data_IF_263322305589
#
_entry.id   IF_263322305589
#
_cell.length_a   1.000
_cell.length_b   1.000
_cell.length_c   1.000
_cell.angle_alpha   90.00
_cell.angle_beta   90.00
_cell.angle_gamma   90.00
#
_symmetry.space_group_name_H-M   'P 1'
#
loop_
_entity.id
_entity.type
_entity.pdbx_description
1 polymer ?
#
# COMPACT_ATOMS: atom_id res chain seq x y z
N UNK A 1 -2.49 7.32 -29.42
CA UNK A 1 -1.86 5.92 -29.16
C UNK A 1 -1.12 6.11 -28.00
N UNK A 2 0.10 6.36 -27.85
CA UNK A 2 0.64 7.03 -26.57
C UNK A 2 0.25 7.59 -25.75
N UNK A 3 -0.38 9.08 -26.10
CA UNK A 3 -1.57 9.50 -25.53
C UNK A 3 -2.75 9.75 -25.29
N UNK A 4 -3.18 8.16 -25.48
CA UNK A 4 -4.44 7.96 -25.42
C UNK A 4 -5.24 7.38 -24.39
N UNK A 5 -6.41 8.60 -23.52
CA UNK A 5 -7.59 7.73 -22.81
C UNK A 5 -6.62 8.65 -21.91
N UNK A 6 -7.04 8.45 -20.73
CA UNK A 6 -7.45 8.96 -19.02
C UNK A 6 -6.38 7.54 -18.48
N UNK A 7 -4.89 8.19 -17.64
CA UNK A 7 -4.55 9.15 -17.03
C UNK A 7 -3.52 9.40 -18.82
N UNK A 8 -3.56 9.01 -19.48
CA UNK A 8 -2.37 8.97 -20.97
C UNK A 8 -2.20 10.37 -21.33
N UNK A 9 -3.53 11.06 -22.02
CA UNK A 9 -3.31 12.47 -22.22
C UNK A 9 -3.13 13.32 -21.15
N UNK A 10 -3.17 13.56 -20.15
CA UNK A 10 -3.42 14.68 -19.08
C UNK A 10 -2.01 14.21 -18.78
N UNK A 11 -1.40 13.31 -18.14
CA UNK A 11 0.24 13.38 -17.96
C UNK A 11 1.16 13.97 -19.01
N UNK A 12 1.07 13.99 -20.24
CA UNK A 12 2.15 14.11 -21.66
C UNK A 12 1.86 15.43 -21.54
N UNK A 13 0.75 16.15 -21.85
CA UNK A 13 -0.07 17.65 -21.95
C UNK A 13 0.90 18.61 -20.51
N UNK A 14 0.80 17.68 -19.33
CA UNK A 14 0.93 18.79 -18.65
C UNK A 14 2.58 19.22 -18.43
N UNK A 15 3.53 18.16 -19.44
CA UNK A 15 4.78 18.38 -19.63
C UNK A 15 4.66 18.91 -20.73
N UNK A 16 4.11 19.20 -21.46
CA UNK A 16 4.10 19.95 -22.77
C UNK A 16 4.68 18.59 -23.88
N UNK A 17 4.65 17.49 -23.64
CA UNK A 17 5.30 17.02 -24.85
C UNK A 17 4.36 16.01 -25.40
N UNK A 18 4.55 16.05 -26.98
CA UNK A 18 4.43 15.36 -28.01
C UNK A 18 5.07 14.29 -28.21
N UNK A 19 4.79 13.14 -29.41
CA UNK A 19 5.32 12.22 -29.67
C UNK A 19 4.95 12.46 -31.34
N UNK A 20 6.25 12.40 -32.19
CA UNK A 20 6.26 12.45 -33.63
C UNK A 20 5.74 11.10 -34.27
N UNK A 21 6.03 10.00 -33.55
CA UNK A 21 5.65 8.25 -33.87
C UNK A 21 5.34 7.34 -32.59
N UNK A 22 5.84 6.34 -32.71
CA UNK A 22 5.50 5.37 -31.20
C UNK A 22 6.59 4.07 -31.95
N UNK A 23 6.65 3.29 -31.24
CA UNK A 23 7.41 1.90 -31.61
C UNK A 23 6.75 1.16 -30.33
N UNK A 24 6.53 0.23 -30.95
CA UNK A 24 6.29 -1.26 -30.70
C UNK A 24 7.64 -1.95 -30.20
N UNK A 25 7.63 -2.65 -29.16
CA UNK A 25 9.01 -4.08 -28.54
C UNK A 25 8.20 -4.90 -27.96
N UNK A 26 8.79 -5.92 -28.16
CA UNK A 26 8.26 -7.41 -27.61
C UNK A 26 9.14 -7.73 -26.31
N UNK A 27 10.52 -6.90 -25.82
CA UNK A 27 11.63 -7.06 -24.87
C UNK A 27 10.45 -6.97 -23.30
N UNK A 28 10.61 -7.99 -22.36
CA UNK A 28 10.54 -8.00 -20.75
C UNK A 28 11.15 -7.02 -20.36
N UNK A 29 10.57 -6.56 -18.81
CA UNK A 29 11.28 -5.32 -18.43
C UNK A 29 12.01 -5.64 -17.28
N UNK A 30 12.14 -7.32 -16.92
CA UNK A 30 12.80 -8.15 -15.93
C UNK A 30 14.73 -8.05 -16.55
N UNK A 31 14.86 -6.85 -16.26
CA UNK A 31 16.42 -6.75 -16.75
C UNK A 31 17.47 -6.79 -15.82
N UNK A 32 16.76 -7.70 -14.51
CA UNK A 32 17.77 -8.88 -13.92
C UNK A 32 18.28 -9.67 -14.45
N UNK A 33 17.88 -10.33 -15.48
CA UNK A 33 17.82 -11.32 -15.97
C UNK A 33 19.33 -10.46 -17.47
N UNK A 34 20.32 -10.92 -17.50
CA UNK A 34 21.42 -10.34 -18.44
C UNK A 34 21.02 -10.36 -19.94
N UNK A 35 20.39 -11.39 -20.20
CA UNK A 35 19.80 -11.92 -21.62
C UNK A 35 18.89 -10.56 -22.43
N UNK A 36 17.95 -10.50 -21.47
CA UNK A 36 16.67 -9.57 -21.50
C UNK A 36 17.24 -7.89 -21.34
N UNK A 37 18.09 -7.77 -20.56
CA UNK A 37 18.96 -6.46 -20.54
C UNK A 37 19.83 -6.33 -21.95
N UNK A 38 20.82 -6.98 -22.21
CA UNK A 38 21.48 -7.40 -23.82
C UNK A 38 20.74 -6.84 -24.85
N UNK A 39 19.25 -7.43 -24.36
CA UNK A 39 18.21 -6.81 -25.81
C UNK A 39 17.85 -5.68 -25.90
N UNK A 40 17.46 -5.26 -24.62
CA UNK A 40 17.47 -3.93 -24.55
C UNK A 40 18.92 -2.51 -25.19
N UNK A 41 19.58 -3.20 -24.85
CA UNK A 41 20.64 -2.32 -25.14
C UNK A 41 20.97 -2.54 -26.82
N UNK A 42 20.67 -3.61 -27.55
CA UNK A 42 20.78 -4.08 -29.07
C UNK A 42 19.52 -3.34 -29.92
N UNK A 43 18.67 -3.24 -29.20
CA UNK A 43 17.32 -2.66 -29.88
C UNK A 43 17.11 -1.41 -29.45
N UNK A 44 17.56 -1.21 -28.70
CA UNK A 44 17.72 0.90 -28.31
C UNK A 44 18.95 1.59 -27.38
N UNK A 45 20.06 1.28 -28.81
CA UNK A 45 21.07 2.10 -28.21
C UNK A 45 21.37 4.22 -28.05
N UNK A 46 22.01 3.90 -26.90
CA UNK A 46 21.70 5.17 -26.61
C UNK A 46 22.31 6.15 -27.47
N UNK A 47 23.06 5.94 -28.77
CA UNK A 47 23.17 6.36 -29.76
C UNK A 47 22.12 7.00 -30.58
N UNK A 48 21.32 6.06 -30.49
CA UNK A 48 19.76 6.36 -31.57
C UNK A 48 18.90 6.29 -31.26
N UNK A 49 18.47 6.26 -29.69
CA UNK A 49 17.39 6.28 -28.49
C UNK A 49 17.78 6.98 -27.42
N UNK A 50 18.72 8.34 -27.10
CA UNK A 50 18.68 8.79 -26.07
C UNK A 50 18.01 9.13 -25.34
N UNK A 51 16.42 8.59 -25.60
CA UNK A 51 15.58 9.22 -24.49
C UNK A 51 14.32 8.10 -24.55
N UNK A 52 13.98 6.96 -23.69
CA UNK A 52 13.15 5.47 -23.68
C UNK A 52 12.20 6.57 -23.35
N UNK A 53 10.68 6.86 -24.04
CA UNK A 53 9.58 7.70 -23.52
C UNK A 53 8.63 6.40 -23.53
N UNK A 54 7.98 5.41 -22.32
CA UNK A 54 7.72 4.49 -22.41
C UNK A 54 6.03 5.26 -21.95
N UNK A 55 5.00 4.53 -22.44
CA UNK A 55 3.59 5.13 -22.09
C UNK A 55 3.15 4.29 -21.06
N UNK A 56 3.42 3.82 -20.27
CA UNK A 56 3.58 2.87 -18.86
C UNK A 56 4.78 2.73 -18.30
N UNK A 57 4.64 2.68 -16.95
CA UNK A 57 5.55 2.05 -15.78
C UNK A 57 6.46 0.92 -16.39
N UNK A 58 7.49 0.91 -16.64
CA UNK A 58 8.40 -0.82 -17.07
C UNK A 58 8.40 -1.05 -15.91
N UNK A 59 7.61 -1.35 -15.29
CA UNK A 59 7.82 -2.13 -13.71
C UNK A 59 6.62 -2.95 -13.56
N UNK A 60 6.57 -4.42 -12.95
CA UNK A 60 5.74 -5.30 -12.30
C UNK A 60 4.73 -5.16 -11.38
N UNK A 61 3.25 -4.94 -11.20
CA UNK A 61 2.24 -4.79 -10.27
C UNK A 61 2.44 -6.19 -9.75
N UNK A 62 2.05 -6.81 -8.82
CA UNK A 62 2.84 -6.26 -7.78
C UNK A 62 4.25 -6.04 -8.02
N UNK A 63 4.87 -5.19 -7.06
CA UNK A 63 6.14 -5.27 -7.19
C UNK A 63 7.31 -6.64 -6.96
N UNK A 64 7.68 -6.90 -7.73
CA UNK A 64 8.76 -8.11 -7.74
C UNK A 64 9.35 -8.13 -5.68
N UNK A 65 9.35 -9.13 -5.21
CA UNK A 65 10.31 -9.46 -3.91
C UNK A 65 11.15 -8.77 -3.95
N UNK A 66 12.53 -8.90 -4.72
CA UNK A 66 13.53 -8.60 -4.51
C UNK A 66 14.04 -7.25 -4.45
N UNK A 67 12.63 -5.93 -4.77
CA UNK A 67 12.41 -5.48 -5.36
C UNK A 67 11.50 -4.70 -3.83
N UNK A 68 11.17 -5.34 -3.13
CA UNK A 68 10.52 -4.12 -1.77
C UNK A 68 11.35 -3.88 -1.22
N UNK A 69 13.06 -3.66 -1.04
CA UNK A 69 13.51 -3.01 0.10
C UNK A 69 13.69 -1.34 -0.59
N UNK A 70 13.48 -1.46 -1.75
CA UNK A 70 13.86 -0.25 -2.67
C UNK A 70 13.26 0.76 -1.61
N UNK A 71 11.87 0.52 -1.08
CA UNK A 71 11.42 1.53 -0.25
C UNK A 71 12.14 1.98 0.29
N UNK A 72 12.91 1.59 0.89
CA UNK A 72 14.34 2.65 1.99
C UNK A 72 14.68 3.87 1.11
N UNK A 73 14.69 3.96 -0.20
CA UNK A 73 15.38 5.15 -0.82
C UNK A 73 14.11 5.80 -1.14
N UNK A 74 12.47 5.67 -0.71
CA UNK A 74 11.59 6.72 -0.90
C UNK A 74 11.69 7.41 0.31
N UNK A 75 12.06 8.50 0.25
CA UNK A 75 11.78 9.87 1.68
C UNK A 75 10.28 10.61 1.48
N UNK A 76 9.43 10.91 2.15
CA UNK A 76 8.24 11.49 2.57
C UNK A 76 9.53 13.11 2.93
N UNK A 77 8.75 13.79 1.72
CA UNK A 77 9.18 15.49 1.98
C UNK A 77 8.65 16.23 3.29
N UNK A 78 9.70 17.21 3.48
CA UNK A 78 9.56 17.54 5.27
C UNK A 78 8.18 17.99 5.26
N UNK A 79 7.53 18.68 4.17
CA UNK A 79 6.07 19.44 4.34
C UNK A 79 5.04 18.38 4.74
N UNK A 80 5.33 17.13 4.09
CA UNK A 80 4.10 16.25 4.42
C UNK A 80 4.42 15.28 5.62
N UNK A 81 5.79 15.20 6.13
CA UNK A 81 6.61 14.89 7.29
C UNK A 81 5.64 15.68 8.49
N UNK A 82 6.17 16.99 8.65
CA UNK A 82 5.30 18.13 9.12
C UNK A 82 3.97 18.04 9.46
N UNK A 83 3.28 17.90 8.57
CA UNK A 83 1.85 17.86 8.55
C UNK A 83 1.43 16.69 9.48
N UNK A 84 2.01 15.25 9.02
CA UNK A 84 1.70 14.08 9.76
C UNK A 84 1.63 14.24 11.21
N UNK A 85 3.33 14.59 11.37
CA UNK A 85 3.38 14.91 13.16
C UNK A 85 2.54 15.88 13.72
N UNK A 86 2.02 17.22 12.79
CA UNK A 86 0.92 17.80 13.74
C UNK A 86 -0.21 17.06 13.94
N UNK A 87 -0.88 16.27 13.16
CA UNK A 87 -2.19 15.59 12.95
C UNK A 87 -1.53 14.55 14.88
N UNK A 88 -0.70 13.79 14.67
CA UNK A 88 -0.50 12.81 15.39
C UNK A 88 -0.10 13.23 17.30
N UNK A 89 0.60 14.80 16.81
CA UNK A 89 0.61 16.02 18.05
C UNK A 89 -0.98 16.34 18.73
N UNK A 90 -2.00 16.62 17.83
CA UNK A 90 -2.68 16.87 18.18
C UNK A 90 -4.00 16.28 18.21
N UNK A 91 -4.07 15.15 17.86
CA UNK A 91 -5.13 13.95 17.41
C UNK A 91 -4.60 12.56 18.62
N UNK A 92 -3.31 12.17 19.01
CA UNK A 92 -3.18 11.07 19.67
C UNK A 92 -3.07 11.77 21.17
N UNK A 93 -2.86 10.46 22.61
CA UNK A 93 -2.69 11.22 23.47
C UNK A 93 -1.12 10.54 23.49
N UNK A 94 -0.03 10.85 24.17
CA UNK A 94 1.65 10.30 24.81
C UNK A 94 0.41 9.04 25.42
N UNK A 95 1.99 7.91 24.19
CA UNK A 95 1.79 6.79 24.48
C UNK A 95 1.89 5.92 23.08
N UNK A 96 2.12 4.20 22.97
CA UNK A 96 2.06 3.48 21.96
C UNK A 96 0.87 3.96 21.11
N UNK A 97 0.67 3.80 19.89
CA UNK A 97 -0.56 3.99 18.86
C UNK A 97 -0.61 2.71 17.94
N UNK A 98 -1.55 2.25 17.98
CA UNK A 98 -1.72 1.03 16.91
C UNK A 98 -2.81 1.68 15.93
N UNK A 99 -1.79 2.23 14.14
CA UNK A 99 -2.55 1.91 13.20
C UNK A 99 -3.27 1.12 12.21
N UNK A 100 -4.36 1.56 11.97
CA UNK A 100 -5.35 0.39 11.26
C UNK A 100 -5.63 1.06 9.86
N UNK A 101 -5.47 0.31 8.86
CA UNK A 101 -5.74 0.47 7.46
C UNK A 101 -6.80 0.10 7.40
N UNK A 102 -8.57 0.55 6.73
CA UNK A 102 -9.86 -0.10 6.76
C UNK A 102 -9.55 0.12 5.33
N UNK A 103 -9.78 -1.28 4.28
CA UNK A 103 -10.41 -0.91 2.91
C UNK A 103 -11.26 -1.47 2.44
N UNK A 104 -12.42 -0.66 2.46
CA UNK A 104 -14.01 -1.37 2.95
C UNK A 104 -15.19 -0.09 1.71
N UNK A 105 -14.24 0.75 1.12
CA UNK A 105 -15.43 1.14 0.16
C UNK A 105 -15.82 0.01 -1.09
N UNK A 106 -17.18 0.60 -1.61
CA UNK A 106 -18.08 -0.61 -2.44
C UNK A 106 -17.20 -0.75 -3.69
N UNK A 107 -16.30 0.10 -4.31
CA UNK A 107 -15.22 -0.68 -5.57
C UNK A 107 -14.13 -2.27 -4.96
N UNK A 108 -14.06 -1.47 -3.53
CA UNK A 108 -13.24 -2.92 -2.99
C UNK A 108 -13.87 -4.07 -2.52
N UNK A 109 -15.35 -4.12 -1.81
CA UNK A 109 -16.17 -5.30 -1.89
C UNK A 109 -16.10 -5.96 -3.02
N UNK A 110 -16.57 -5.06 -4.07
CA UNK A 110 -17.00 -5.51 -5.45
C UNK A 110 -15.27 -6.58 -5.84
N UNK A 111 -14.37 -5.66 -6.07
CA UNK A 111 -13.00 -6.42 -6.64
C UNK A 111 -12.61 -7.55 -5.56
N UNK A 112 -13.33 -7.93 -4.06
CA UNK A 112 -13.32 -9.16 -3.67
C UNK A 112 -13.90 -10.17 -3.72
N UNK A 113 -14.95 -9.94 -4.61
CA UNK A 113 -16.14 -11.39 -4.93
C UNK A 113 -15.98 -12.07 -4.97
N UNK A 114 -14.51 -12.67 -5.98
CA UNK A 114 -14.04 -13.80 -6.49
C UNK A 114 -12.69 -13.76 -6.28
N UNK A 115 -12.35 -13.77 -4.93
CA UNK A 115 -10.53 -13.86 -4.59
C UNK A 115 -10.18 -15.34 -4.06
N UNK A 116 -12.03 -15.63 -3.94
CA UNK A 116 -11.50 -17.19 -3.21
C UNK A 116 -10.88 -18.19 -3.71
N UNK A 117 -9.53 -18.76 -3.32
CA UNK A 117 -8.69 -19.96 -3.61
C UNK A 117 -7.54 -19.26 -4.72
N UNK A 118 -7.79 -17.84 -4.88
CA UNK A 118 -6.94 -17.57 -5.77
C UNK A 118 -5.53 -17.73 -4.97
N UNK A 119 -4.02 -18.05 -5.84
CA UNK A 119 -2.74 -17.76 -6.01
C UNK A 119 -2.34 -16.30 -5.05
N UNK A 120 -2.69 -15.60 -6.19
CA UNK A 120 -2.34 -14.34 -6.02
C UNK A 120 -3.33 -12.89 -6.48
N UNK A 121 -3.56 -11.91 -5.61
CA UNK A 121 -4.41 -10.92 -6.40
C UNK A 121 -3.93 -9.71 -5.70
N UNK A 122 -4.18 -8.68 -6.89
CA UNK A 122 -3.59 -7.14 -6.42
C UNK A 122 -1.94 -7.39 -5.40
N UNK A 123 -1.84 -6.84 -4.36
CA UNK A 123 -0.82 -7.07 -2.98
C UNK A 123 -0.66 -8.51 -2.25
N UNK A 124 -1.32 -9.11 -2.65
CA UNK A 124 -1.89 -10.08 -1.53
C UNK A 124 -0.69 -10.75 -1.50
N UNK A 125 0.58 -10.88 -2.62
CA UNK A 125 2.01 -11.43 -2.24
C UNK A 125 2.80 -10.97 -0.70
N UNK A 126 2.13 -9.56 -0.38
CA UNK A 126 3.12 -8.71 0.48
C UNK A 126 2.54 -9.54 2.06
N UNK A 127 1.23 -10.78 2.07
CA UNK A 127 1.24 -11.70 3.54
C UNK A 127 1.41 -13.16 2.99
N UNK A 128 0.99 -13.32 2.14
CA UNK A 128 0.70 -14.67 1.07
C UNK A 128 2.12 -15.68 1.33
N UNK A 129 3.07 -14.39 0.87
CA UNK A 129 4.59 -14.84 0.06
C UNK A 129 3.87 -14.62 -1.45
N UNK A 130 5.78 -14.62 -2.58
CA UNK A 130 5.20 -14.99 -3.69
C UNK A 130 5.05 -15.87 -4.22
N UNK A 131 5.39 -17.25 -3.08
CA UNK A 131 4.95 -18.65 -3.72
C UNK A 131 3.21 -19.15 -4.53
N UNK A 132 2.87 -19.51 -5.07
CA UNK A 132 1.59 -20.26 -5.29
C UNK A 132 0.82 -20.90 -4.25
N UNK A 133 1.75 -21.80 -2.88
CA UNK A 133 1.11 -22.44 -2.08
C UNK A 133 -0.20 -21.94 -1.06
N UNK A 134 0.46 -20.75 -0.61
CA UNK A 134 -0.99 -19.93 0.33
C UNK A 134 -2.11 -19.54 -0.64
N UNK A 135 -3.46 -19.42 -0.23
CA UNK A 135 -4.30 -19.17 -1.23
C UNK A 135 -5.13 -17.64 -0.15
N UNK A 136 -5.92 -16.73 -1.10
CA UNK A 136 -6.66 -15.89 -0.64
C UNK A 136 -8.00 -16.73 -0.18
N UNK A 137 -8.28 -16.11 0.90
CA UNK A 137 -9.68 -16.38 1.29
C UNK A 137 -10.58 -14.62 1.26
N UNK A 138 -12.33 -14.35 1.51
CA UNK A 138 -13.23 -13.41 1.76
C UNK A 138 -12.28 -12.34 2.87
N UNK A 139 -12.18 -13.36 4.03
CA UNK A 139 -11.54 -12.66 5.45
C UNK A 139 -10.45 -11.65 5.06
N UNK A 140 -9.16 -12.01 3.82
CA UNK A 140 -7.73 -11.64 4.14
C UNK A 140 -8.01 -10.79 3.00
N UNK A 141 -9.07 -10.51 2.35
CA UNK A 141 -9.60 -9.12 0.94
C UNK A 141 -10.54 -8.30 2.06
N UNK A 142 -11.43 -9.00 2.42
CA UNK A 142 -12.90 -7.78 2.93
C UNK A 142 -12.96 -8.76 4.43
N UNK A 143 -12.23 -8.07 5.17
CA UNK A 143 -12.48 -9.17 6.58
C UNK A 143 -13.77 -8.17 7.35
N UNK A 144 -14.34 -9.03 7.87
CA UNK A 144 -15.55 -8.85 8.68
C UNK A 144 -15.25 -7.81 9.53
N UNK A 145 -16.51 -7.05 10.08
CA UNK A 145 -16.33 -6.39 11.02
C UNK A 145 -15.77 -6.81 12.12
N UNK A 146 -16.32 -7.89 12.85
CA UNK A 146 -16.12 -8.81 13.87
C UNK A 146 -14.61 -9.05 13.86
N UNK A 147 -13.74 -9.60 12.78
CA UNK A 147 -12.42 -10.02 12.58
C UNK A 147 -11.59 -8.42 13.35
N UNK A 148 -11.95 -7.64 12.70
CA UNK A 148 -11.30 -5.89 12.52
C UNK A 148 -11.51 -5.73 14.16
N UNK A 149 -12.47 -5.50 14.88
CA UNK A 149 -12.26 -5.78 15.88
C UNK A 149 -11.91 -6.26 17.02
N UNK A 150 -11.91 -7.32 16.67
CA UNK A 150 -11.28 -8.63 17.69
C UNK A 150 -9.78 -8.43 17.93
N UNK A 151 -9.33 -8.44 16.33
CA UNK A 151 -8.20 -8.27 15.80
C UNK A 151 -7.47 -6.52 16.43
N UNK A 152 -8.11 -5.62 16.14
CA UNK A 152 -7.61 -4.39 16.80
C UNK A 152 -7.50 -4.29 18.66
N UNK A 153 -8.60 -5.31 19.26
CA UNK A 153 -8.76 -5.55 20.60
C UNK A 153 -7.33 -5.87 21.23
N UNK A 154 -7.31 -6.93 20.05
CA UNK A 154 -6.09 -8.08 20.67
C UNK A 154 -4.89 -6.92 20.75
N UNK A 155 -4.54 -6.29 19.80
CA UNK A 155 -3.85 -5.59 19.66
C UNK A 155 -3.20 -4.76 20.59
N UNK A 156 -4.38 -3.71 20.90
CA UNK A 156 -4.30 -2.80 21.83
C UNK A 156 -4.01 -3.50 23.18
N UNK A 157 -4.43 -4.46 23.50
CA UNK A 157 -3.94 -5.13 24.95
C UNK A 157 -2.75 -5.52 24.84
N UNK A 158 -2.06 -6.21 23.61
CA UNK A 158 -1.08 -7.06 23.91
C UNK A 158 0.09 -5.50 24.14
N UNK A 159 -0.18 -4.20 22.98
CA UNK A 159 0.99 -2.93 23.21
C UNK A 159 0.41 -2.43 23.94
N UNK A 160 -0.44 -1.85 24.78
CA UNK A 160 -1.09 -1.70 25.86
C UNK A 160 -1.38 0.02 24.93
N UNK A 161 -1.64 -0.13 24.38
CA UNK A 161 -2.17 0.95 22.94
C UNK A 161 -2.96 1.96 23.75
N UNK A 162 -2.25 3.63 23.67
CA UNK A 162 -2.93 4.55 24.58
C UNK A 162 -4.24 5.10 23.52
N UNK A 163 -3.86 4.85 21.51
CA UNK A 163 -4.25 5.02 21.02
C UNK A 163 -4.87 3.97 19.79
N UNK A 164 -5.54 4.26 19.05
CA UNK A 164 -5.84 3.62 17.86
C UNK A 164 -6.34 4.79 16.26
N UNK A 165 -5.31 4.97 15.36
CA UNK A 165 -5.51 6.01 14.53
C UNK A 165 -5.97 5.08 13.31
N UNK A 166 -7.15 5.54 12.72
CA UNK A 166 -7.54 4.92 11.46
C UNK A 166 -7.77 5.63 10.44
N UNK A 167 -6.96 4.63 9.03
CA UNK A 167 -7.12 4.79 8.11
C UNK A 167 -8.27 4.73 7.39
N UNK A 168 -8.84 5.15 6.18
CA UNK A 168 -10.03 4.21 5.39
C UNK A 168 -10.23 5.14 4.14
N UNK A 169 -10.43 4.35 3.08
CA UNK A 169 -11.49 4.88 1.72
C UNK A 169 -12.66 5.07 2.05
N UNK A 170 -13.65 4.40 2.99
CA UNK A 170 -15.16 5.46 3.13
C UNK A 170 -15.50 4.82 4.83
N UNK A 171 -15.71 4.04 5.77
CA UNK A 171 -16.52 3.88 6.53
C UNK A 171 -14.93 4.07 7.29
N UNK A 172 -15.14 4.58 8.93
CA UNK A 172 -13.90 4.44 9.55
C UNK A 172 -14.15 3.70 11.13
N UNK A 173 -15.32 3.14 11.19
CA UNK A 173 -16.09 2.17 12.09
C UNK A 173 -15.66 2.76 13.75
N UNK A 174 -15.85 4.10 13.40
CA UNK A 174 -15.48 4.62 15.06
C UNK A 174 -16.41 4.36 15.86
N UNK A 175 -17.77 4.12 16.04
CA UNK A 175 -18.61 3.94 16.95
C UNK A 175 -17.70 2.46 17.65
N UNK A 176 -17.72 1.56 16.73
CA UNK A 176 -17.64 0.34 17.02
C UNK A 176 -16.76 0.27 17.64
N UNK A 177 -15.33 0.82 16.94
CA UNK A 177 -14.14 0.64 17.29
C UNK A 177 -14.19 1.33 19.31
N UNK A 178 -15.06 2.35 19.03
CA UNK A 178 -14.72 3.06 20.89
C UNK A 178 -15.67 1.79 21.36
N UNK A 179 -17.04 1.53 21.25
CA UNK A 179 -17.38 0.39 22.31
C UNK A 179 -16.72 -0.60 22.47
N UNK A 180 -16.04 -1.04 21.51
CA UNK A 180 -15.04 -2.33 22.03
C UNK A 180 -13.87 -2.29 22.65
N UNK A 181 -13.11 -0.71 22.63
CA UNK A 181 -11.62 -0.44 23.11
C UNK A 181 -11.98 0.35 24.65
N UNK A 182 -13.64 0.42 24.82
CA UNK A 182 -13.93 1.20 26.12
C UNK A 182 -13.09 1.11 27.61
N UNK A 183 -13.20 -0.20 27.74
CA UNK A 183 -12.54 -0.71 28.84
C UNK A 183 -10.55 -0.28 29.09
N UNK A 184 -10.26 -0.20 27.56
CA UNK A 184 -9.05 0.09 27.04
C UNK A 184 -8.67 1.42 27.77
N UNK A 185 -9.73 2.52 27.84
CA UNK A 185 -9.23 3.73 27.72
C UNK A 185 -8.44 4.44 26.73
N UNK A 186 -8.62 3.66 25.93
CA UNK A 186 -7.64 3.88 24.44
C UNK A 186 -8.62 4.63 23.31
N UNK A 187 -7.51 6.02 23.16
CA UNK A 187 -8.39 6.92 22.03
C UNK A 187 -8.78 6.46 20.48
N UNK A 188 -9.86 6.78 20.42
CA UNK A 188 -10.00 6.42 18.65
C UNK A 188 -10.12 7.32 17.60
N UNK A 189 -9.19 7.50 16.60
CA UNK A 189 -9.09 8.33 15.80
C UNK A 189 -9.58 8.55 14.24
N UNK A 190 -9.73 8.95 13.65
CA UNK A 190 -9.70 8.89 12.10
C UNK A 190 -10.03 10.80 11.84
N UNK A 191 -8.81 11.15 10.92
CA UNK A 191 -8.19 12.38 10.52
C UNK A 191 -8.72 12.89 9.04
N UNK A 192 -8.82 11.96 8.57
CA UNK A 192 -9.59 11.85 6.81
C UNK A 192 -8.59 13.25 6.15
N UNK A 193 -7.15 12.99 6.28
CA UNK A 193 -6.95 13.94 5.72
C UNK A 193 -6.65 14.49 4.01
N UNK A 194 -6.29 15.45 3.46
CA UNK A 194 -6.95 16.08 2.19
C UNK A 194 -6.17 14.84 1.05
N UNK A 195 -4.76 14.48 1.81
CA UNK A 195 -4.02 14.17 1.31
C UNK A 195 -3.71 12.50 1.66
N UNK A 196 -3.94 11.52 1.26
CA UNK A 196 -3.76 10.16 1.39
C UNK A 196 -2.27 9.41 2.08
N UNK A 197 -1.38 10.53 1.61
CA UNK A 197 -0.10 10.35 1.92
C UNK A 197 0.33 10.47 3.37
N UNK A 198 -0.72 11.39 4.08
CA UNK A 198 -0.63 11.88 5.30
C UNK A 198 -0.93 10.66 5.94
N UNK A 199 -1.97 9.68 5.93
CA UNK A 199 -2.40 8.30 6.19
C UNK A 199 -1.10 7.99 6.14
N UNK A 200 -0.70 7.34 5.14
CA UNK A 200 0.72 6.36 4.79
C UNK A 200 1.87 6.70 5.55
N UNK A 201 1.99 8.23 6.17
CA UNK A 201 3.09 8.26 6.91
C UNK A 201 2.35 8.41 8.61
N UNK A 202 1.28 8.70 9.06
CA UNK A 202 0.76 7.94 9.98
C UNK A 202 1.03 6.58 10.73
N UNK A 203 0.07 5.84 9.87
CA UNK A 203 0.55 4.57 9.86
C UNK A 203 2.04 3.77 9.75
N UNK A 204 2.81 4.15 9.01
CA UNK A 204 3.84 3.84 9.00
C UNK A 204 4.77 4.05 10.54
N UNK A 205 4.24 5.28 11.37
CA UNK A 205 4.83 5.85 12.19
C UNK A 205 4.34 5.09 13.32
N UNK A 206 3.03 4.30 13.36
CA UNK A 206 2.29 3.34 14.49
C UNK A 206 3.27 2.63 15.22
N UNK A 207 3.11 2.20 16.45
CA UNK A 207 4.05 1.32 17.43
C UNK A 207 3.85 -0.12 16.84
N UNK A 208 1.75 -0.34 16.66
CA UNK A 208 1.49 -1.64 15.45
C UNK A 208 0.79 -1.27 14.55
N UNK A 209 0.95 -2.01 13.23
CA UNK A 209 0.34 -1.64 11.97
C UNK A 209 -0.59 -2.92 11.80
N UNK A 210 -1.85 -2.63 11.36
CA UNK A 210 -2.73 -4.10 10.69
C UNK A 210 -3.47 -3.11 9.30
N UNK A 211 -3.26 -4.43 8.79
CA UNK A 211 -3.10 -3.52 7.29
C UNK A 211 -4.02 -4.66 6.57
N UNK A 212 -4.39 -4.32 5.19
CA UNK A 212 -5.26 -5.10 4.49
C UNK A 212 -4.11 -5.55 3.52
N UNK A 213 -4.25 -7.10 3.23
CA UNK A 213 -3.02 -7.73 2.86
C UNK A 213 -3.15 -7.36 1.19
N UNK A 214 -4.67 -7.17 0.48
CA UNK A 214 -4.27 -7.05 -0.74
C UNK A 214 -4.55 -6.18 -1.39
N UNK A 215 -4.86 -4.58 -0.38
CA UNK A 215 -4.35 -3.36 -0.99
C UNK A 215 -2.90 -3.05 -1.17
N UNK A 216 -2.42 -2.34 -2.33
CA UNK A 216 -1.00 -1.91 -2.38
C UNK A 216 -1.12 -0.60 -1.92
N UNK A 217 -2.08 0.48 -1.05
CA UNK A 217 -2.51 1.12 0.24
C UNK A 217 -1.29 0.60 1.03
N UNK A 218 -2.00 -0.57 1.51
CA UNK A 218 -1.02 -0.93 2.30
C UNK A 218 0.37 -1.53 2.74
N UNK A 219 0.63 -2.03 1.20
CA UNK A 219 1.79 -2.41 0.79
C UNK A 219 2.89 -1.38 1.16
N UNK A 220 2.58 -0.46 0.83
CA UNK A 220 3.45 0.56 0.99
C UNK A 220 3.79 1.23 2.24
N UNK A 221 3.03 1.02 3.24
CA UNK A 221 3.10 1.07 4.73
C UNK A 221 3.86 -0.18 5.06
N UNK A 222 3.51 -0.88 4.78
CA UNK A 222 4.64 -2.57 5.03
C UNK A 222 5.60 -2.44 4.88
N UNK A 223 6.24 -1.78 3.47
CA UNK A 223 7.49 -2.00 3.25
C UNK A 223 7.99 -0.86 3.58
N UNK A 224 7.48 0.00 3.85
CA UNK A 224 8.58 1.44 4.91
C UNK A 224 8.62 0.79 6.13
N UNK A 225 7.76 -0.02 7.01
CA UNK A 225 7.50 -1.12 8.34
C UNK A 225 8.92 -1.78 8.36
N UNK A 226 8.83 -2.44 7.47
CA UNK A 226 9.86 -3.78 7.22
C UNK A 226 11.20 -3.53 7.20
N UNK A 227 11.40 -2.06 6.07
CA UNK A 227 12.77 -2.06 6.18
C UNK A 227 13.48 -1.20 7.73
N UNK A 228 12.31 -0.49 8.25
CA UNK A 228 12.67 0.03 10.05
C UNK A 228 12.43 -0.95 10.48
N UNK A 229 12.27 -1.90 10.56
CA UNK A 229 12.09 -3.42 11.39
C UNK A 229 10.92 -2.97 12.41
N UNK A 230 9.66 -2.42 11.99
CA UNK A 230 8.56 -1.93 12.22
C UNK A 230 7.62 -2.74 12.26
N UNK A 231 6.48 -3.63 13.30
CA UNK A 231 5.89 -5.00 13.56
C UNK A 231 4.29 -4.23 12.75
N UNK A 232 4.34 -5.46 12.17
CA UNK A 232 2.88 -4.89 10.91
C UNK A 232 2.30 -6.72 11.22
N UNK A 233 0.95 -6.81 10.91
CA UNK A 233 -0.25 -7.84 11.23
C UNK A 233 -1.04 -7.56 9.81
N UNK A 234 -1.98 -8.28 9.29
CA UNK A 234 -3.38 -8.10 8.59
C UNK A 234 -4.32 -8.77 8.89
N UNK A 235 -5.22 -8.24 8.43
CA UNK A 235 -6.80 -8.45 8.77
C UNK A 235 -6.67 -10.42 7.88
N UNK A 236 -7.50 -11.12 8.99
CA UNK A 236 -7.90 -12.44 7.83
C UNK A 236 -6.55 -13.48 8.07
N UNK A 237 -5.43 -13.00 8.74
CA UNK A 237 -4.46 -13.66 8.16
C UNK A 237 -3.24 -13.51 9.90
N UNK A 238 -3.09 -15.35 9.74
CA UNK A 238 -2.02 -15.04 10.95
C UNK A 238 -1.02 -16.11 10.60
N UNK A 239 0.49 -15.36 11.00
CA UNK A 239 1.95 -15.71 10.65
C UNK A 239 2.13 -17.11 11.37
N UNK A 240 2.00 -18.17 11.08
CA UNK A 240 2.12 -19.77 11.30
C UNK A 240 3.43 -19.84 12.19
#
# INVERSE_FOLDING_TARGET
IVKEGNPFQQFWDELGVDFDGYMSHHLSFDVEDPYTKKEWELEFPPSSFPVLALRGAPARFPVNEDHRHIQRYLKWSPLLLKQARKLISELLPKGPFVGIHLRNGLDWENACMHVEGLPNFMASPQCLGYSQYRKLNKEICFPSKVEMLNRTKATVERIKASAVYVATDNEPMLSDLKATLLEYKTHVVHANPPLPQIDLIILAKSDFFIGNCVSSFTAHVKRERDVNGLPSSFWGYTEK
#
